data_IF_119213400633
#
_entry.id   IF_119213400633
#
_cell.length_a   1.000
_cell.length_b   1.000
_cell.length_c   1.000
_cell.angle_alpha   90.00
_cell.angle_beta   90.00
_cell.angle_gamma   90.00
#
_symmetry.space_group_name_H-M   'P 1'
#
loop_
_entity.id
_entity.type
_entity.pdbx_description
1 polymer ?
#
# COMPACT_ATOMS: atom_id res chain seq x y z
N UNK A 1 16.10 4.01 29.22
CA UNK A 1 17.07 4.27 28.28
C UNK A 1 17.36 5.90 29.13
N UNK A 2 16.36 6.98 29.49
CA UNK A 2 16.33 8.19 29.33
C UNK A 2 16.34 8.10 31.33
N UNK A 3 15.74 7.09 31.89
CA UNK A 3 15.73 7.35 33.59
C UNK A 3 17.19 6.80 33.98
N UNK A 4 18.35 6.24 33.40
CA UNK A 4 19.28 5.46 33.60
C UNK A 4 20.11 7.42 32.90
N UNK A 5 19.82 7.71 31.81
CA UNK A 5 20.82 8.81 31.71
C UNK A 5 20.50 10.01 32.43
N UNK A 6 19.35 10.27 33.06
CA UNK A 6 19.27 10.79 34.43
C UNK A 6 19.56 10.50 35.41
N UNK A 7 19.64 9.54 35.71
CA UNK A 7 20.36 9.19 36.70
C UNK A 7 21.70 9.35 37.04
N UNK A 8 22.84 9.18 35.30
CA UNK A 8 23.91 9.24 35.20
C UNK A 8 24.13 11.09 35.38
N UNK A 9 23.33 12.31 34.75
CA UNK A 9 23.26 13.33 34.95
C UNK A 9 23.92 13.85 36.17
N UNK A 10 22.01 13.78 36.71
CA UNK A 10 22.23 13.96 38.67
C UNK A 10 23.38 13.06 39.31
N UNK A 11 24.48 12.17 39.00
CA UNK A 11 25.43 11.48 39.38
C UNK A 11 26.39 12.84 39.46
N UNK A 12 26.95 13.44 38.06
CA UNK A 12 27.95 14.38 37.27
C UNK A 12 27.56 15.51 38.57
N UNK A 13 26.28 15.96 39.04
CA UNK A 13 26.57 16.98 39.97
C UNK A 13 27.09 16.77 41.43
N UNK A 14 27.48 15.13 41.69
CA UNK A 14 28.08 15.13 43.10
C UNK A 14 29.57 15.28 42.90
N UNK A 15 29.94 15.59 44.07
CA UNK A 15 30.84 16.46 44.63
C UNK A 15 32.18 15.47 44.52
N UNK A 16 31.32 13.59 44.95
CA UNK A 16 32.67 12.65 44.66
C UNK A 16 32.61 12.26 42.94
N UNK A 17 32.04 12.50 41.81
CA UNK A 17 32.09 12.50 40.70
C UNK A 17 33.41 11.99 39.95
N UNK A 18 34.61 13.03 40.64
CA UNK A 18 35.80 12.95 39.69
C UNK A 18 36.75 11.38 40.10
N UNK A 19 36.02 10.37 40.96
CA UNK A 19 36.80 9.42 41.29
C UNK A 19 36.14 8.33 40.42
N UNK A 20 35.01 7.83 40.12
CA UNK A 20 34.12 7.46 39.35
C UNK A 20 33.50 8.32 37.50
N UNK A 21 34.23 9.31 37.32
CA UNK A 21 34.48 9.88 35.82
C UNK A 21 34.40 9.01 34.91
N UNK A 22 35.72 8.26 34.51
CA UNK A 22 35.89 7.41 33.77
C UNK A 22 35.01 6.22 33.25
N UNK A 23 34.24 5.78 34.83
CA UNK A 23 33.20 4.90 34.29
C UNK A 23 31.58 5.42 33.99
N UNK A 24 31.80 6.67 34.03
CA UNK A 24 30.03 7.12 33.48
C UNK A 24 29.87 7.69 32.51
N UNK A 25 31.47 8.11 31.73
CA UNK A 25 31.58 8.32 30.33
C UNK A 25 31.50 7.56 29.69
N UNK A 26 31.79 6.27 30.15
CA UNK A 26 31.82 4.94 28.98
C UNK A 26 30.24 4.80 28.96
N UNK A 27 29.80 4.56 30.18
CA UNK A 27 28.03 4.27 30.45
C UNK A 27 27.06 5.15 29.77
N UNK A 28 27.78 6.39 29.86
CA UNK A 28 26.76 7.42 29.11
C UNK A 28 27.37 7.82 27.41
N UNK A 29 28.20 7.19 26.88
CA UNK A 29 28.34 6.98 25.23
C UNK A 29 27.67 6.08 25.51
N UNK A 30 27.63 4.51 25.95
CA UNK A 30 27.06 3.23 25.48
C UNK A 30 25.39 3.31 25.74
N UNK A 31 24.64 4.31 26.28
CA UNK A 31 23.47 4.86 26.77
C UNK A 31 23.34 5.51 25.53
N UNK A 32 23.59 6.20 25.12
CA UNK A 32 23.55 7.18 24.06
C UNK A 32 23.30 6.63 22.85
N UNK A 33 24.38 6.05 22.57
CA UNK A 33 24.42 5.23 21.44
C UNK A 33 23.31 4.05 21.46
N UNK A 34 22.75 3.02 22.41
CA UNK A 34 22.12 2.80 22.62
C UNK A 34 20.50 3.16 21.82
N UNK A 35 20.26 4.24 22.41
CA UNK A 35 19.20 5.30 22.31
C UNK A 35 18.89 5.63 20.82
N UNK A 36 20.01 5.42 20.10
CA UNK A 36 20.14 5.69 18.58
C UNK A 36 19.73 4.46 17.77
N UNK A 37 20.46 3.80 18.69
CA UNK A 37 20.12 2.68 17.62
C UNK A 37 18.70 1.67 17.86
N UNK A 38 18.29 2.01 19.12
CA UNK A 38 16.93 1.74 19.19
C UNK A 38 15.91 1.96 18.59
N UNK A 39 15.99 3.23 18.73
CA UNK A 39 15.02 4.51 17.83
C UNK A 39 15.64 3.81 16.16
N UNK A 40 16.48 4.04 15.49
CA UNK A 40 16.94 3.40 14.24
C UNK A 40 15.98 2.24 13.76
N UNK A 41 16.16 1.05 14.92
CA UNK A 41 15.91 -0.35 14.68
C UNK A 41 14.23 0.03 14.40
N UNK A 42 13.57 0.61 15.43
CA UNK A 42 12.26 0.59 15.48
C UNK A 42 12.06 1.31 14.05
N UNK A 43 12.39 2.43 13.61
CA UNK A 43 11.66 3.50 12.52
C UNK A 43 11.95 2.04 11.23
N UNK A 44 13.31 1.51 11.01
CA UNK A 44 13.73 0.65 10.20
C UNK A 44 12.86 -0.38 10.35
N UNK A 45 12.55 -1.23 11.66
CA UNK A 45 10.91 -2.28 11.31
C UNK A 45 9.88 -1.71 11.04
N UNK A 46 9.49 -1.10 11.51
CA UNK A 46 8.16 -0.30 10.88
C UNK A 46 7.67 0.23 9.27
N UNK A 47 9.15 0.58 8.76
CA UNK A 47 9.43 0.76 7.27
C UNK A 47 8.96 -0.29 5.90
N UNK A 48 10.01 -1.66 7.09
CA UNK A 48 10.37 -2.99 6.32
C UNK A 48 8.96 -3.52 6.57
N UNK A 49 8.09 -3.75 7.43
CA UNK A 49 7.36 -4.29 7.41
C UNK A 49 5.81 -3.50 6.74
N UNK A 50 6.18 -3.03 6.22
CA UNK A 50 5.03 -2.19 5.44
C UNK A 50 5.58 -2.56 4.13
N UNK A 51 6.99 -2.48 3.88
CA UNK A 51 7.18 -2.38 2.57
C UNK A 51 7.64 -3.86 1.89
N UNK A 52 7.61 -4.85 2.63
CA UNK A 52 8.20 -6.24 2.75
C UNK A 52 6.97 -7.10 1.82
N UNK A 53 5.88 -7.46 2.39
CA UNK A 53 4.65 -7.71 1.50
C UNK A 53 4.08 -7.30 0.13
N UNK A 54 4.61 -6.03 0.32
CA UNK A 54 4.65 -5.11 -1.16
C UNK A 54 5.83 -5.97 -2.10
N UNK A 55 6.72 -5.35 -2.15
CA UNK A 55 7.98 -5.90 -2.78
C UNK A 55 8.02 -7.72 -2.69
N UNK A 56 7.78 -8.20 -1.74
CA UNK A 56 7.97 -9.81 -1.65
C UNK A 56 6.82 -10.24 -3.23
N UNK A 57 5.33 -9.36 -3.45
CA UNK A 57 4.45 -9.65 -4.32
C UNK A 57 5.04 -9.65 -5.81
N UNK A 58 6.05 -8.89 -6.00
CA UNK A 58 7.32 -8.28 -7.10
C UNK A 58 6.27 -6.58 -7.47
N UNK A 59 5.81 -5.97 -6.73
CA UNK A 59 5.39 -4.56 -6.43
C UNK A 59 6.94 -3.87 -7.27
N UNK A 60 6.84 -3.02 -8.28
CA UNK A 60 8.10 -2.16 -8.81
C UNK A 60 9.41 -3.09 -8.73
N UNK A 61 9.35 -3.82 -10.29
CA UNK A 61 10.33 -4.41 -10.51
C UNK A 61 11.82 -3.93 -10.84
N UNK A 62 12.03 -2.19 -11.11
CA UNK A 62 13.21 -1.66 -11.21
C UNK A 62 13.74 -1.32 -9.35
N UNK A 63 12.99 -1.81 -8.58
CA UNK A 63 13.35 -1.19 -7.11
C UNK A 63 13.48 -2.94 -6.48
N UNK A 64 13.16 -3.63 -6.91
CA UNK A 64 13.08 -4.92 -6.00
C UNK A 64 14.49 -4.99 -6.14
N UNK A 65 15.27 -4.98 -6.51
CA UNK A 65 16.77 -4.92 -6.19
C UNK A 65 17.58 -4.50 -5.45
N UNK A 66 16.87 -3.12 -5.21
CA UNK A 66 17.33 -2.67 -3.60
C UNK A 66 17.02 -3.48 -2.36
N UNK A 67 15.55 -3.42 -2.53
CA UNK A 67 14.91 -4.28 -1.47
C UNK A 67 15.18 -4.90 -0.89
N UNK A 68 15.47 -5.70 -1.76
CA UNK A 68 16.21 -7.75 -1.74
C UNK A 68 17.59 -7.36 -0.85
N UNK A 69 18.47 -6.54 -1.31
CA UNK A 69 19.79 -6.12 -0.34
C UNK A 69 19.86 -5.26 1.00
N UNK A 70 18.36 -5.01 1.35
CA UNK A 70 18.20 -4.16 2.31
C UNK A 70 17.49 -5.31 3.62
N UNK A 71 16.85 -6.53 2.85
CA UNK A 71 15.93 -7.13 3.60
C UNK A 71 16.78 -8.23 4.07
N UNK A 72 17.78 -8.71 3.19
CA UNK A 72 19.59 -9.34 3.15
C UNK A 72 19.74 -8.86 4.76
N UNK A 73 20.47 -7.65 4.37
CA UNK A 73 20.85 -6.79 5.64
C UNK A 73 20.24 -7.05 6.39
N UNK A 74 18.89 -6.40 6.92
CA UNK A 74 18.20 -6.61 7.62
C UNK A 74 17.95 -7.71 8.67
N UNK A 75 17.56 -8.45 8.23
CA UNK A 75 17.43 -9.98 7.95
C UNK A 75 18.74 -10.62 9.05
N UNK A 76 19.50 -10.30 8.56
CA UNK A 76 21.24 -10.90 9.06
C UNK A 76 21.24 -10.02 10.36
N UNK A 77 21.24 -8.72 10.49
CA UNK A 77 21.06 -7.72 12.01
C UNK A 77 20.32 -8.21 12.87
N UNK A 78 18.99 -8.91 12.56
CA UNK A 78 18.07 -9.73 13.32
C UNK A 78 18.29 -10.71 13.70
N UNK A 79 19.06 -11.87 13.07
CA UNK A 79 19.33 -12.84 13.33
C UNK A 79 20.10 -13.49 14.21
N UNK A 80 21.46 -12.19 13.80
CA UNK A 80 22.98 -11.89 14.99
C UNK A 80 21.93 -11.79 16.17
N UNK A 81 21.07 -10.95 16.19
CA UNK A 81 20.56 -9.72 17.93
C UNK A 81 19.63 -11.67 18.40
N UNK A 82 18.95 -11.86 17.74
CA UNK A 82 18.20 -13.35 17.74
C UNK A 82 18.89 -14.35 18.46
N UNK A 83 19.92 -14.93 17.86
CA UNK A 83 20.46 -16.09 17.74
C UNK A 83 22.21 -16.22 18.86
N UNK A 84 23.25 -14.52 18.31
CA UNK A 84 23.97 -14.79 18.93
C UNK A 84 24.14 -14.17 20.25
N UNK A 85 23.38 -12.94 20.53
CA UNK A 85 23.30 -12.30 21.76
C UNK A 85 21.79 -11.50 22.00
N UNK A 86 21.08 -12.39 22.57
CA UNK A 86 19.81 -11.16 23.10
C UNK A 86 19.90 -10.18 23.65
N UNK A 87 21.51 -9.86 24.49
CA UNK A 87 21.17 -9.02 25.44
C UNK A 87 21.72 -7.59 24.51
N UNK A 88 20.73 -6.41 25.10
CA UNK A 88 20.57 -5.31 24.13
C UNK A 88 21.97 -4.25 24.59
N UNK A 89 23.14 -4.59 25.54
CA UNK A 89 24.27 -4.17 25.57
C UNK A 89 25.43 -4.57 24.40
N UNK A 90 24.72 -5.63 23.73
CA UNK A 90 26.05 -6.17 22.63
C UNK A 90 25.75 -5.76 21.58
N UNK A 91 24.74 -4.88 21.38
CA UNK A 91 24.40 -3.55 20.22
C UNK A 91 25.49 -2.72 20.47
N UNK A 92 25.87 -2.26 21.63
CA UNK A 92 26.69 -0.86 21.43
C UNK A 92 27.96 -1.56 21.46
N UNK A 93 28.22 -2.68 21.12
CA UNK A 93 29.82 -3.26 20.88
C UNK A 93 30.21 -3.86 19.74
N UNK A 94 29.22 -3.41 18.58
CA UNK A 94 28.63 -3.88 17.66
C UNK A 94 29.73 -2.60 16.90
N UNK A 95 30.67 -2.93 15.87
CA UNK A 95 31.50 -1.95 14.65
C UNK A 95 30.18 -2.02 13.67
N UNK A 96 30.60 -0.40 13.31
CA UNK A 96 29.84 -0.28 12.17
C UNK A 96 28.43 -0.34 11.89
N UNK A 97 27.51 -0.89 13.22
CA UNK A 97 25.83 -0.93 13.12
C UNK A 97 25.51 0.26 13.01
N UNK A 98 26.00 1.22 13.46
CA UNK A 98 25.46 2.51 13.09
C UNK A 98 25.45 2.78 11.36
N UNK A 99 26.77 2.74 11.01
CA UNK A 99 26.42 3.05 9.46
C UNK A 99 25.69 2.12 8.83
N UNK A 100 25.60 0.60 9.20
CA UNK A 100 24.80 0.00 8.60
C UNK A 100 23.31 0.18 9.13
N UNK A 101 22.80 0.60 10.02
CA UNK A 101 21.48 0.89 9.95
C UNK A 101 20.97 2.45 9.61
N UNK A 102 21.98 3.46 9.84
CA UNK A 102 21.34 4.59 8.54
C UNK A 102 21.52 4.22 6.92
N UNK A 103 22.42 3.36 6.47
CA UNK A 103 22.16 3.15 5.17
C UNK A 103 21.33 2.28 4.50
N UNK A 104 20.87 1.35 5.56
CA UNK A 104 19.41 0.53 5.72
C UNK A 104 18.29 1.28 5.51
N UNK A 105 18.22 2.47 6.47
CA UNK A 105 17.17 3.20 6.75
C UNK A 105 17.21 4.33 5.27
N UNK A 106 18.40 4.98 4.98
CA UNK A 106 17.98 5.37 3.05
C UNK A 106 17.76 4.63 2.55
N UNK A 107 18.26 3.43 2.17
CA UNK A 107 17.51 2.97 1.07
C UNK A 107 16.15 2.65 1.32
N UNK A 108 15.91 2.35 2.57
CA UNK A 108 14.13 2.01 2.94
C UNK A 108 13.49 2.96 2.54
N UNK A 109 13.55 4.26 3.12
CA UNK A 109 13.35 6.00 2.32
C UNK A 109 13.25 6.33 0.91
N UNK A 110 14.12 5.62 0.06
CA UNK A 110 14.32 5.90 -1.30
C UNK A 110 13.44 4.58 -2.15
N UNK A 111 13.35 3.87 -1.44
CA UNK A 111 11.93 2.37 -1.61
C UNK A 111 10.77 3.06 -1.84
N UNK A 112 10.46 3.98 -0.44
CA UNK A 112 8.56 4.41 0.10
C UNK A 112 8.56 5.53 -0.63
N UNK A 113 9.90 6.28 -1.06
CA UNK A 113 9.41 7.16 -1.90
C UNK A 113 9.23 6.77 -3.34
N UNK A 114 10.15 5.77 -3.76
CA UNK A 114 9.77 5.51 -5.29
C UNK A 114 8.63 4.74 -4.82
N UNK A 115 8.23 4.23 -4.35
CA UNK A 115 6.28 3.29 -4.05
C UNK A 115 5.62 4.83 -4.81
N UNK A 116 6.02 5.50 -3.31
CA UNK A 116 5.06 6.88 -3.21
C UNK A 116 4.76 7.52 -4.61
N UNK A 117 5.27 7.60 -5.30
CA UNK A 117 5.67 8.35 -6.77
C UNK A 117 5.27 7.16 -7.54
N UNK A 118 5.26 5.97 -7.38
CA UNK A 118 4.41 5.46 -8.48
C UNK A 118 2.63 5.02 -7.84
N UNK A 119 2.32 4.78 -6.81
CA UNK A 119 0.89 5.20 -6.35
C UNK A 119 0.58 6.82 -6.61
N UNK A 120 0.76 7.43 -6.40
CA UNK A 120 0.73 9.03 -7.19
C UNK A 120 0.37 9.03 -8.50
N UNK A 121 1.10 8.69 -9.48
CA UNK A 121 1.43 8.25 -10.82
C UNK A 121 -0.11 7.47 -10.67
N UNK A 122 -0.39 6.32 -10.75
CA UNK A 122 -1.55 5.72 -11.18
C UNK A 122 -3.03 6.33 -10.16
N UNK A 123 -2.75 7.27 -9.31
CA UNK A 123 -3.84 8.09 -8.32
C UNK A 123 -4.43 8.62 -9.51
N UNK A 124 -3.14 9.78 -10.14
CA UNK A 124 -3.27 10.74 -11.19
C UNK A 124 -3.97 10.17 -12.28
N UNK A 125 -3.61 9.37 -12.74
CA UNK A 125 -4.30 8.62 -13.92
C UNK A 125 -6.03 8.07 -13.54
N UNK A 126 -6.25 7.43 -12.82
CA UNK A 126 -7.65 7.44 -11.90
C UNK A 126 -8.24 7.96 -11.09
N UNK A 127 -8.69 9.39 -10.70
CA UNK A 127 -9.05 9.57 -9.38
C UNK A 127 -10.03 8.95 -8.35
N UNK A 128 -10.51 8.06 -8.56
CA UNK A 128 -10.98 7.21 -7.66
C UNK A 128 -10.32 6.58 -6.96
N UNK A 129 -8.93 6.08 -7.16
CA UNK A 129 -8.06 5.40 -6.47
C UNK A 129 -7.37 6.15 -5.27
N UNK A 130 -7.94 7.84 -5.36
CA UNK A 130 -7.76 8.62 -4.13
C UNK A 130 -8.43 8.27 -2.48
N UNK A 131 -9.46 7.56 -3.24
CA UNK A 131 -10.62 6.77 -2.26
C UNK A 131 -9.96 5.47 -1.84
N UNK A 132 -9.18 4.62 -2.07
CA UNK A 132 -9.07 3.49 -1.51
C UNK A 132 -7.49 3.73 -0.92
N UNK A 133 -7.30 2.59 0.04
CA UNK A 133 -5.59 2.21 0.82
C UNK A 133 -4.59 2.21 -0.14
N UNK A 134 -3.72 2.22 0.00
CA UNK A 134 -2.21 1.48 -0.75
C UNK A 134 -2.19 0.33 -0.57
N UNK A 135 -2.87 -0.45 0.35
CA UNK A 135 -2.96 -1.86 0.02
C UNK A 135 -3.77 -2.78 -0.87
N UNK A 136 -5.36 -1.68 -0.60
CA UNK A 136 -5.78 -2.14 -2.02
C UNK A 136 -5.63 -1.96 -3.08
N UNK A 137 -5.02 -0.50 -3.55
CA UNK A 137 -4.69 0.10 -4.54
C UNK A 137 -3.57 -1.13 -5.00
N UNK A 138 -2.93 -1.65 -4.23
CA UNK A 138 -1.22 -2.68 -4.47
C UNK A 138 -2.04 -3.91 -5.24
N UNK A 139 -2.80 -4.09 -4.25
CA UNK A 139 -3.93 -5.32 -4.58
C UNK A 139 -4.16 -5.48 -6.31
N UNK A 140 -4.91 -4.53 -6.67
CA UNK A 140 -5.41 -4.03 -7.69
C UNK A 140 -4.68 -3.77 -9.27
N UNK A 141 -3.45 -3.43 -8.63
CA UNK A 141 -1.70 -3.52 -9.51
C UNK A 141 -2.06 -4.86 -9.50
N UNK A 142 -1.56 -5.79 -9.02
CA UNK A 142 -0.78 -6.43 -9.15
C UNK A 142 -1.49 -7.69 -9.53
N UNK A 143 -2.90 -7.80 -9.40
CA UNK A 143 -3.51 -8.97 -10.05
C UNK A 143 -4.81 -7.94 -11.25
N UNK A 144 -4.38 -7.09 -11.70
CA UNK A 144 -5.03 -6.59 -12.76
C UNK A 144 -5.27 -7.40 -13.66
N UNK A 145 -5.20 -8.82 -14.04
CA UNK A 145 -6.05 -9.81 -14.83
C UNK A 145 -6.90 -10.47 -14.14
N UNK A 146 -6.83 -10.60 -13.08
CA UNK A 146 -7.77 -11.46 -12.31
C UNK A 146 -9.37 -10.80 -11.49
N UNK A 147 -10.20 -11.46 -12.61
CA UNK A 147 -11.57 -10.68 -12.28
C UNK A 147 -12.24 -10.68 -11.11
N UNK A 148 -11.85 -12.01 -10.52
CA UNK A 148 -12.18 -12.25 -8.89
C UNK A 148 -11.93 -10.97 -8.18
N UNK A 149 -10.61 -11.10 -8.14
CA UNK A 149 -9.58 -9.97 -6.96
C UNK A 149 -10.34 -8.55 -7.55
N UNK A 150 -10.32 -7.99 -8.86
CA UNK A 150 -10.93 -7.17 -9.24
C UNK A 150 -12.76 -6.65 -8.82
N UNK A 151 -13.18 -7.65 -8.47
CA UNK A 151 -14.70 -7.93 -8.67
C UNK A 151 -14.51 -7.13 -7.09
N UNK A 152 -14.00 -7.52 -6.22
CA UNK A 152 -14.23 -7.82 -4.30
C UNK A 152 -13.65 -5.84 -4.12
N UNK A 153 -12.90 -5.33 -5.13
CA UNK A 153 -12.54 -3.76 -4.61
C UNK A 153 -13.31 -3.31 -5.81
N UNK A 154 -14.04 -3.65 -7.05
CA UNK A 154 -15.11 -2.58 -7.47
C UNK A 154 -16.05 -1.94 -7.33
N UNK A 155 -16.67 -2.82 -5.88
CA UNK A 155 -17.73 -2.40 -4.89
C UNK A 155 -17.13 -0.76 -4.50
N UNK A 156 -15.79 -1.20 -3.80
CA UNK A 156 -15.49 0.50 -3.27
C UNK A 156 -15.30 1.35 -4.21
N UNK A 157 -14.53 1.51 -5.70
CA UNK A 157 -14.48 1.95 -6.42
C UNK A 157 -15.51 2.79 -7.05
N UNK A 158 -16.85 1.85 -6.86
CA UNK A 158 -18.12 1.99 -7.65
C UNK A 158 -18.99 1.95 -6.94
N UNK A 159 -19.99 2.82 -5.84
CA UNK A 159 -20.69 2.75 -4.75
C UNK A 159 -22.10 1.83 -5.45
N UNK A 160 -22.74 2.11 -6.98
CA UNK A 160 -23.76 2.03 -7.50
C UNK A 160 -23.25 0.52 -8.81
N UNK A 161 -21.84 -0.13 -8.46
CA UNK A 161 -22.33 -1.30 -8.96
C UNK A 161 -21.56 -2.60 -7.91
N UNK A 162 -22.16 -3.59 -7.66
CA UNK A 162 -22.20 -4.89 -6.63
C UNK A 162 -21.06 -5.25 -7.35
N UNK A 163 -21.16 -5.83 -8.83
CA UNK A 163 -20.37 -7.24 -9.55
C UNK A 163 -20.74 -6.33 -11.01
N UNK A 164 -19.46 -7.01 -11.68
CA UNK A 164 -19.55 -7.56 -13.23
C UNK A 164 -19.68 -8.13 -13.62
N UNK A 165 -20.42 -8.75 -14.79
CA UNK A 165 -20.71 -10.10 -15.57
C UNK A 165 -19.24 -9.94 -16.83
N UNK A 166 -18.85 -10.90 -17.11
CA UNK A 166 -17.40 -11.10 -17.56
C UNK A 166 -17.61 -12.15 -18.79
N UNK A 167 -17.50 -11.71 -20.08
CA UNK A 167 -17.43 -13.06 -20.88
C UNK A 167 -16.73 -14.46 -20.73
N UNK A 168 -16.95 -15.32 -21.51
CA UNK A 168 -16.59 -16.47 -21.29
C UNK A 168 -15.00 -17.14 -21.47
N UNK A 169 -14.58 -15.92 -22.32
CA UNK A 169 -12.89 -15.66 -22.13
C UNK A 169 -12.48 -15.07 -21.19
N UNK A 170 -12.98 -13.96 -20.16
CA UNK A 170 -12.65 -13.16 -19.31
C UNK A 170 -11.86 -12.35 -19.33
N UNK A 171 -11.77 -11.83 -21.24
CA UNK A 171 -11.62 -10.56 -21.39
C UNK A 171 -12.47 -9.43 -21.73
N UNK A 172 -13.75 -9.50 -21.77
CA UNK A 172 -14.76 -7.92 -21.83
C UNK A 172 -15.64 -8.41 -20.31
N UNK A 173 -15.72 -7.17 -20.38
CA UNK A 173 -17.33 -6.91 -19.03
C UNK A 173 -17.98 -6.46 -19.97
N UNK A 174 -19.51 -7.17 -20.02
CA UNK A 174 -20.41 -7.19 -20.35
C UNK A 174 -22.00 -6.73 -19.74
N UNK A 175 -21.77 -6.77 -18.78
CA UNK A 175 -23.11 -6.00 -17.78
C UNK A 175 -21.92 -5.82 -16.48
N UNK A 176 -23.30 -4.77 -15.62
CA UNK A 176 -22.97 -4.38 -14.54
C UNK A 176 -23.87 -4.82 -13.78
N UNK A 177 -24.02 -5.41 -12.20
CA UNK A 177 -24.78 -5.88 -11.52
C UNK A 177 -24.96 -4.98 -9.87
N UNK A 178 -25.97 -4.80 -9.90
CA UNK A 178 -26.60 -3.66 -8.37
C UNK A 178 -26.51 -4.53 -7.27
N UNK A 179 -26.43 -4.13 -6.06
CA UNK A 179 -26.57 -4.97 -4.80
C UNK A 179 -27.64 -5.16 -4.79
N UNK A 180 -28.72 -4.85 -5.22
CA UNK A 180 -30.40 -5.71 -5.69
C UNK A 180 -30.47 -6.02 -6.54
N UNK A 181 -29.35 -6.83 -7.06
CA UNK A 181 -29.09 -7.72 -8.45
C UNK A 181 -30.01 -7.39 -9.69
N UNK A 182 -30.07 -6.09 -10.00
CA UNK A 182 -30.35 -5.45 -11.23
C UNK A 182 -28.74 -5.19 -12.10
N UNK A 183 -29.37 -5.55 -13.17
CA UNK A 183 -28.54 -6.08 -14.70
C UNK A 183 -28.19 -5.28 -15.95
N UNK A 184 -28.00 -4.33 -15.86
CA UNK A 184 -27.51 -3.45 -16.47
C UNK A 184 -25.96 -3.83 -17.58
N UNK A 185 -27.00 -4.23 -19.20
CA UNK A 185 -26.13 -4.76 -20.13
C UNK A 185 -25.68 -3.12 -20.92
N UNK A 186 -24.17 -3.82 -20.58
CA UNK A 186 -23.22 -2.81 -21.69
C UNK A 186 -23.44 -2.90 -23.14
N UNK A 187 -24.07 -1.44 -24.15
CA UNK A 187 -24.12 -1.36 -25.79
C UNK A 187 -22.69 -1.84 -26.20
N UNK A 188 -22.02 -1.42 -25.13
CA UNK A 188 -20.35 -1.52 -25.82
C UNK A 188 -19.40 -2.18 -25.16
N UNK A 189 -19.01 -3.37 -24.83
CA UNK A 189 -18.07 -4.41 -24.47
C UNK A 189 -17.13 -3.73 -23.89
N UNK A 190 -16.21 -3.70 -22.85
CA UNK A 190 -15.40 -2.95 -21.67
C UNK A 190 -14.23 -3.83 -21.87
N UNK A 191 -13.05 -3.82 -22.93
CA UNK A 191 -11.99 -4.52 -22.56
C UNK A 191 -11.03 -4.77 -21.30
N UNK A 192 -10.74 -5.50 -20.91
CA UNK A 192 -9.74 -5.78 -19.53
C UNK A 192 -8.58 -5.96 -20.42
N UNK A 193 -7.46 -5.00 -19.64
CA UNK A 193 -6.02 -4.73 -20.30
C UNK A 193 -5.29 -4.48 -19.08
N UNK A 194 -4.00 -5.26 -18.75
CA UNK A 194 -3.30 -5.04 -18.29
C UNK A 194 -2.94 -3.46 -17.06
N UNK A 195 -3.22 -2.39 -17.93
CA UNK A 195 -3.46 -1.33 -17.27
C UNK A 195 -4.55 -0.81 -16.64
N UNK A 196 -4.44 -0.95 -15.39
CA UNK A 196 -6.04 -0.78 -14.75
C UNK A 196 -6.59 0.31 -14.54
N UNK A 197 -6.06 0.91 -14.79
CA UNK A 197 -6.16 2.64 -14.75
C UNK A 197 -7.00 3.22 -16.13
N UNK A 198 -6.62 2.59 -17.50
CA UNK A 198 -7.32 2.36 -18.55
C UNK A 198 -8.49 1.72 -18.30
N UNK A 199 -8.71 0.58 -18.06
CA UNK A 199 -10.04 0.02 -18.38
C UNK A 199 -11.03 0.51 -17.39
N UNK A 200 -10.34 1.43 -16.28
CA UNK A 200 -11.65 1.18 -15.03
C UNK A 200 -11.98 2.50 -15.44
N UNK A 201 -11.22 3.79 -16.35
CA UNK A 201 -11.54 4.69 -17.10
C UNK A 201 -12.34 4.74 -18.18
N UNK A 202 -12.28 3.72 -19.22
CA UNK A 202 -13.12 3.18 -20.17
C UNK A 202 -14.66 2.91 -19.35
N UNK A 203 -14.79 1.92 -18.02
CA UNK A 203 -15.61 1.65 -17.91
C UNK A 203 -16.75 2.80 -17.50
N UNK A 204 -16.23 3.61 -16.59
CA UNK A 204 -16.73 4.83 -16.10
C UNK A 204 -17.35 5.43 -17.52
N UNK A 205 -16.96 5.49 -18.57
CA UNK A 205 -17.17 6.05 -19.81
C UNK A 205 -18.47 5.17 -20.24
N UNK A 206 -18.32 4.05 -20.55
CA UNK A 206 -19.17 3.14 -21.22
C UNK A 206 -20.59 3.35 -20.10
N UNK A 207 -20.40 3.33 -18.63
CA UNK A 207 -21.38 3.72 -17.97
C UNK A 207 -22.29 4.90 -18.00
N UNK A 208 -21.23 5.74 -18.02
CA UNK A 208 -22.22 6.89 -18.66
C UNK A 208 -22.87 6.78 -19.99
N UNK A 209 -22.82 6.38 -21.20
CA UNK A 209 -23.16 6.57 -22.59
C UNK A 209 -24.04 5.58 -22.31
N UNK A 210 -23.95 3.90 -21.59
CA UNK A 210 -25.17 3.26 -21.84
C UNK A 210 -26.10 3.84 -20.91
N UNK A 211 -25.95 4.45 -20.55
CA UNK A 211 -27.73 4.72 -19.48
C UNK A 211 -28.05 6.10 -19.74
N UNK A 212 -27.04 6.82 -20.83
CA UNK A 212 -27.58 8.16 -21.61
C UNK A 212 -28.25 7.46 -22.61
N UNK A 213 -27.88 6.39 -23.42
CA UNK A 213 -28.36 5.20 -24.98
C UNK A 213 -29.81 4.84 -24.34
N UNK A 214 -29.62 4.34 -22.67
CA UNK A 214 -30.82 3.60 -22.64
C UNK A 214 -32.44 4.74 -22.04
N UNK A 215 -31.76 6.09 -21.29
CA UNK A 215 -32.86 7.21 -21.40
C UNK A 215 -33.03 7.42 -22.57
N UNK A 216 -32.30 7.65 -23.63
CA UNK A 216 -33.02 8.45 -24.79
C UNK A 216 -34.09 7.20 -25.54
N UNK A 217 -33.23 6.20 -25.43
CA UNK A 217 -34.67 4.62 -25.69
C UNK A 217 -35.54 4.74 -25.31
N UNK A 218 -35.62 5.33 -23.76
CA UNK A 218 -36.65 4.80 -23.30
C UNK A 218 -37.10 6.22 -24.05
N UNK A 219 -37.40 7.22 -23.35
CA UNK A 219 -38.00 8.78 -23.92
C UNK A 219 -38.78 8.22 -25.69
N UNK A 220 -38.06 8.02 -26.18
CA UNK A 220 -38.67 7.58 -27.77
C UNK A 220 -39.60 6.78 -27.71
N UNK A 221 -39.33 5.63 -26.73
CA UNK A 221 -40.66 4.89 -26.86
C UNK A 221 -41.95 4.84 -26.24
N UNK A 222 -41.65 5.99 -25.25
CA UNK A 222 -42.60 6.66 -24.67
C UNK A 222 -43.41 7.72 -25.54
N UNK A 223 -43.03 8.08 -25.94
CA UNK A 223 -43.25 9.37 -27.36
C UNK A 223 -44.17 7.92 -28.53
N UNK A 224 -43.49 7.03 -28.95
CA UNK A 224 -44.58 6.27 -29.93
C UNK A 224 -44.93 5.15 -29.56
N UNK A 225 -45.24 4.83 -29.04
CA UNK A 225 -45.63 4.02 -27.74
C UNK A 225 -47.31 4.26 -26.80
N UNK A 226 -48.51 4.34 -26.89
CA UNK A 226 -49.65 4.45 -26.33
C UNK A 226 -49.85 3.30 -25.18
N UNK A 227 -48.65 2.27 -25.26
CA UNK A 227 -48.61 1.33 -24.23
C UNK A 227 -47.63 1.59 -23.05
N UNK A 228 -47.73 0.62 -22.13
CA UNK A 228 -46.84 0.71 -21.01
C UNK A 228 -45.68 0.40 -21.32
N UNK A 229 -44.27 1.33 -21.03
CA UNK A 229 -43.01 1.20 -20.85
C UNK A 229 -43.05 -0.47 -20.49
N UNK A 230 -41.98 -1.09 -20.70
CA UNK A 230 -41.48 -2.28 -20.27
C UNK A 230 -40.31 -2.59 -19.46
N UNK A 231 -41.02 -2.37 -17.83
CA UNK A 231 -39.85 -2.17 -16.51
C UNK A 231 -38.93 -3.01 -16.81
N UNK A 232 -38.70 -4.58 -16.93
CA UNK A 232 -37.76 -5.23 -16.83
C UNK A 232 -36.87 -5.09 -17.85
N UNK A 233 -37.16 -3.81 -18.69
CA UNK A 233 -35.98 -3.25 -19.99
C UNK A 233 -35.07 -2.51 -19.31
N UNK A 234 -35.83 -1.15 -18.66
CA UNK A 234 -34.37 -0.16 -18.71
C UNK A 234 -34.60 -0.45 -16.77
N UNK A 235 -32.96 0.17 -16.39
CA UNK A 235 -32.69 0.25 -14.97
C UNK A 235 -34.11 1.09 -14.29
N UNK A 236 -34.06 1.06 -13.03
CA UNK A 236 -35.13 1.99 -11.77
C UNK A 236 -34.87 3.50 -11.96
N UNK A 237 -33.05 3.71 -12.41
CA UNK A 237 -32.91 5.39 -11.94
C UNK A 237 -33.51 6.03 -13.50
#
# INVERSE_FOLDING_TARGET
>A
VSDNQSLLQSLKDSSFYRLFADKAEIWESRLVDLEEYLKSLNQIQRKWVYLEPIFGRGALPQEQGRFQRVDKEFRSIMADVAHRDNRVISLSNRSGLRSSLNNILDQLQRCQKALNEFLEEKRSAFPRFYFIGDDDLLEILGQSTNPTVIQSHLKKLFAGINTVEIDEESKHIVAMISADGEVVQFKEKVKIVPEVEVWLSNLAEKMRTTLQYYLLDCLKATDSSKSSIDPEKYPSQ
#
